data_IF_910064670803
#
_entry.id   IF_910064670803
#
_cell.length_a   1.000
_cell.length_b   1.000
_cell.length_c   1.000
_cell.angle_alpha   90.00
_cell.angle_beta   90.00
_cell.angle_gamma   90.00
#
_symmetry.space_group_name_H-M   'P 1'
#
loop_
_entity.id
_entity.type
_entity.pdbx_description
1 polymer ?
#
# COMPACT_ATOMS: atom_id res chain seq x y z
N UNK A 1 -13.29 -7.09 -24.82
CA UNK A 1 -13.96 -7.35 -23.05
C UNK A 1 -14.21 -5.83 -22.98
N UNK A 2 -15.22 -5.07 -22.68
CA UNK A 2 -16.04 -4.42 -22.45
C UNK A 2 -15.44 -3.88 -20.60
N UNK A 3 -14.70 -3.00 -20.53
CA UNK A 3 -14.07 -2.69 -19.60
C UNK A 3 -15.31 -1.84 -18.59
N UNK A 4 -16.29 -1.58 -19.57
CA UNK A 4 -17.05 -0.74 -18.57
C UNK A 4 -18.18 -1.27 -17.65
N UNK A 5 -17.93 -2.57 -18.03
CA UNK A 5 -18.98 -3.59 -17.17
C UNK A 5 -18.82 -4.94 -16.61
N UNK A 6 -17.53 -4.84 -16.42
CA UNK A 6 -16.43 -6.00 -16.42
C UNK A 6 -15.76 -6.37 -14.66
N UNK A 7 -15.72 -4.93 -13.89
CA UNK A 7 -15.36 -5.29 -12.36
C UNK A 7 -16.36 -5.72 -11.24
N UNK A 8 -16.93 -6.86 -10.92
CA UNK A 8 -18.13 -7.13 -9.93
C UNK A 8 -16.88 -7.98 -8.78
N UNK A 9 -15.89 -7.70 -9.06
CA UNK A 9 -15.31 -8.16 -7.53
C UNK A 9 -13.69 -7.68 -6.94
N UNK A 10 -14.01 -6.32 -7.26
CA UNK A 10 -12.61 -5.65 -7.21
C UNK A 10 -12.41 -5.25 -5.17
N UNK A 11 -11.86 -6.29 -4.39
CA UNK A 11 -11.44 -5.98 -3.09
C UNK A 11 -10.54 -4.72 -3.22
N UNK A 12 -10.77 -3.42 -2.53
CA UNK A 12 -10.29 -2.02 -2.86
C UNK A 12 -9.38 -1.89 -1.37
N UNK A 13 -7.93 -2.61 -1.21
CA UNK A 13 -7.39 -2.11 -0.35
C UNK A 13 -7.04 -0.75 -0.42
N UNK A 14 -7.66 0.43 0.54
CA UNK A 14 -6.91 1.87 0.93
C UNK A 14 -6.44 1.25 2.28
N UNK A 15 -4.71 2.18 1.89
CA UNK A 15 -3.84 1.90 3.24
C UNK A 15 -3.69 3.78 3.19
N UNK A 16 -4.64 4.64 4.17
CA UNK A 16 -5.33 6.14 4.23
C UNK A 16 -5.63 6.63 5.27
N UNK A 17 -6.68 7.30 5.03
CA UNK A 17 -8.09 7.78 6.24
C UNK A 17 -9.47 8.14 5.41
N UNK A 18 -10.41 7.68 5.89
CA UNK A 18 -11.59 8.22 4.95
C UNK A 18 -11.86 9.82 5.06
N UNK A 19 -12.66 10.57 4.74
CA UNK A 19 -13.43 11.61 4.13
C UNK A 19 -13.32 12.55 5.37
N UNK A 20 -12.79 13.49 5.62
CA UNK A 20 -13.55 14.66 6.07
C UNK A 20 -12.95 15.50 4.77
N UNK A 21 -14.44 16.11 4.64
CA UNK A 21 -14.20 16.91 3.20
C UNK A 21 -14.05 18.67 3.97
N UNK A 22 -12.86 18.99 2.95
CA UNK A 22 -12.45 20.29 2.94
C UNK A 22 -13.37 20.70 1.97
N UNK A 23 -13.58 21.89 1.99
CA UNK A 23 -14.19 23.08 1.63
C UNK A 23 -13.23 22.96 0.26
N UNK A 24 -13.98 23.77 -0.88
CA UNK A 24 -13.59 23.84 -2.31
C UNK A 24 -12.80 25.46 -1.89
N UNK A 25 -11.65 25.63 -2.25
CA UNK A 25 -11.22 27.16 -2.85
C UNK A 25 -11.35 27.66 -3.58
N UNK A 26 -12.38 28.63 -3.48
CA UNK A 26 -13.19 29.62 -4.06
C UNK A 26 -11.94 30.45 -4.49
N UNK A 27 -11.08 30.14 -5.48
CA UNK A 27 -9.73 31.21 -6.37
C UNK A 27 -10.52 31.88 -7.00
N UNK A 28 -11.03 33.02 -7.08
CA UNK A 28 -11.55 33.77 -8.51
C UNK A 28 -10.46 33.81 -9.12
N UNK A 29 -10.49 33.63 -10.65
CA UNK A 29 -9.48 34.18 -11.86
C UNK A 29 -10.21 35.52 -12.23
N UNK A 30 -9.33 36.48 -11.58
CA UNK A 30 -9.84 37.90 -12.58
C UNK A 30 -9.21 37.51 -14.17
N UNK A 31 -9.84 37.56 -15.17
CA UNK A 31 -9.49 37.59 -16.97
C UNK A 31 -8.33 39.23 -17.17
N UNK A 32 -7.45 38.64 -17.37
CA UNK A 32 -6.62 39.96 -17.79
C UNK A 32 -6.56 39.42 -19.39
N UNK A 33 -6.87 40.51 -20.11
CA UNK A 33 -7.86 41.08 -21.97
C UNK A 33 -6.26 41.39 -22.16
N UNK A 34 -5.88 41.41 -23.54
CA UNK A 34 -5.63 41.79 -24.84
C UNK A 34 -4.03 42.44 -24.77
N UNK A 35 -3.35 41.69 -25.90
CA UNK A 35 -2.81 42.25 -26.85
C UNK A 35 -1.24 41.59 -27.74
N UNK A 36 -1.76 41.79 -29.11
CA UNK A 36 -0.52 40.88 -30.12
C UNK A 36 0.20 41.90 -30.04
N UNK A 37 1.88 41.43 -30.08
CA UNK A 37 2.84 42.14 -30.04
C UNK A 37 3.99 41.45 -30.58
N UNK A 38 4.86 41.88 -32.07
CA UNK A 38 5.72 40.92 -32.89
C UNK A 38 6.31 40.36 -32.46
N UNK A 39 7.11 39.50 -32.90
CA UNK A 39 8.63 38.83 -32.59
C UNK A 39 9.65 39.44 -32.86
N UNK A 40 10.53 39.64 -31.87
CA UNK A 40 12.14 40.25 -32.15
C UNK A 40 12.92 39.02 -31.12
N UNK A 41 14.11 38.93 -32.11
CA UNK A 41 14.80 37.85 -31.66
C UNK A 41 16.28 37.81 -30.30
N UNK A 42 15.34 36.66 -29.59
CA UNK A 42 16.09 36.65 -28.38
C UNK A 42 17.58 36.22 -28.48
N UNK A 43 18.59 37.51 -28.34
CA UNK A 43 19.94 37.00 -27.77
C UNK A 43 20.11 36.50 -26.35
N UNK A 44 20.09 35.43 -26.41
CA UNK A 44 20.70 35.05 -24.46
C UNK A 44 21.82 34.71 -23.90
N UNK A 45 21.79 35.75 -22.62
CA UNK A 45 22.89 35.73 -21.99
C UNK A 45 22.40 34.69 -21.25
N UNK A 46 24.06 33.81 -20.90
CA UNK A 46 23.88 32.44 -20.37
C UNK A 46 24.16 32.81 -18.43
N UNK A 47 22.64 32.59 -17.98
CA UNK A 47 22.91 33.01 -16.24
C UNK A 47 22.27 31.87 -16.28
N UNK A 48 22.82 31.44 -15.04
CA UNK A 48 22.22 29.93 -14.41
C UNK A 48 21.19 30.36 -12.89
N UNK A 49 20.21 30.49 -13.76
CA UNK A 49 19.28 30.60 -12.70
C UNK A 49 18.66 29.44 -12.08
N UNK A 50 19.55 28.69 -11.14
CA UNK A 50 18.76 27.60 -10.17
C UNK A 50 17.41 27.77 -9.70
N UNK A 51 16.54 26.81 -10.24
CA UNK A 51 15.45 26.54 -9.71
C UNK A 51 15.39 26.46 -8.56
N UNK A 52 15.14 27.28 -7.34
CA UNK A 52 14.54 27.02 -6.36
C UNK A 52 12.92 27.57 -5.84
N UNK A 53 12.24 26.68 -5.85
CA UNK A 53 11.21 27.11 -5.61
C UNK A 53 11.07 27.50 -4.22
N UNK A 54 10.06 28.24 -4.00
CA UNK A 54 10.24 28.52 -2.86
C UNK A 54 9.45 27.47 -1.87
N UNK A 55 9.84 26.55 -1.09
CA UNK A 55 9.22 26.21 0.31
C UNK A 55 8.58 27.01 1.04
N UNK A 56 7.90 27.53 1.13
CA UNK A 56 7.12 28.31 2.42
C UNK A 56 7.10 27.37 3.82
N UNK A 57 7.92 27.68 4.42
CA UNK A 57 7.91 26.27 5.49
C UNK A 57 7.20 26.87 6.70
N UNK A 58 5.72 27.72 6.25
CA UNK A 58 5.31 28.43 7.03
C UNK A 58 3.83 27.65 6.84
N UNK A 59 3.23 26.76 6.01
CA UNK A 59 2.33 25.73 5.65
C UNK A 59 2.47 24.70 6.25
N UNK A 60 3.62 24.28 6.67
CA UNK A 60 4.17 22.67 6.84
C UNK A 60 3.60 22.80 8.48
N UNK A 61 2.75 22.61 9.17
CA UNK A 61 2.00 23.33 10.66
C UNK A 61 0.40 22.85 10.67
N UNK A 62 -0.15 21.75 9.76
CA UNK A 62 -1.28 21.30 10.26
C UNK A 62 -1.07 19.65 10.70
N UNK A 63 -1.86 20.17 12.06
CA UNK A 63 -1.81 18.86 12.90
C UNK A 63 -1.60 17.55 12.13
N UNK A 64 -0.19 16.39 12.49
CA UNK A 64 -0.21 15.15 11.85
C UNK A 64 -1.06 14.26 12.83
N UNK A 65 -2.55 14.67 12.88
CA UNK A 65 -3.38 13.81 13.40
C UNK A 65 -3.02 12.09 13.20
N UNK A 66 -3.19 11.05 14.35
CA UNK A 66 -2.72 10.12 14.18
C UNK A 66 -2.84 9.49 12.70
N UNK A 67 -1.59 8.89 11.81
CA UNK A 67 -2.27 8.76 10.44
C UNK A 67 -2.02 7.02 10.25
N UNK A 68 -3.17 7.10 9.74
CA UNK A 68 -2.66 5.49 8.68
C UNK A 68 -1.44 5.51 7.67
N UNK A 69 -0.89 4.80 7.67
CA UNK A 69 0.58 4.67 6.79
C UNK A 69 1.75 5.89 7.13
N UNK A 70 1.71 6.36 8.86
CA UNK A 70 2.73 7.21 8.99
C UNK A 70 3.41 6.39 10.74
N UNK A 71 4.12 7.49 10.76
CA UNK A 71 5.08 7.12 12.05
C UNK A 71 4.12 7.53 13.91
N UNK A 72 3.88 6.81 14.45
CA UNK A 72 3.36 6.45 15.71
C UNK A 72 4.23 6.40 16.80
N UNK A 73 3.80 7.26 17.93
CA UNK A 73 4.72 6.41 19.08
C UNK A 73 3.75 5.60 20.25
N UNK A 74 3.91 4.91 20.01
CA UNK A 74 3.14 3.65 20.55
C UNK A 74 4.16 3.13 21.74
N UNK A 75 3.59 3.23 23.34
CA UNK A 75 4.56 3.41 24.70
C UNK A 75 6.03 4.08 24.85
N UNK A 76 6.15 5.11 24.04
CA UNK A 76 7.43 5.75 23.73
C UNK A 76 8.30 5.03 22.67
N UNK A 77 7.94 4.13 21.67
CA UNK A 77 8.50 3.94 20.94
C UNK A 77 8.04 4.44 19.17
N UNK A 78 8.74 4.61 18.97
CA UNK A 78 8.63 4.89 17.45
C UNK A 78 8.11 3.63 16.71
N UNK A 79 6.68 3.61 15.91
CA UNK A 79 5.98 2.45 15.22
C UNK A 79 5.58 2.73 13.91
N UNK A 80 5.72 2.15 12.97
CA UNK A 80 4.42 2.93 11.72
C UNK A 80 3.45 1.80 11.60
N UNK A 81 2.39 2.20 11.26
CA UNK A 81 1.47 1.48 11.11
C UNK A 81 0.52 1.49 10.27
N UNK A 82 0.00 0.56 9.30
CA UNK A 82 -0.90 0.40 8.29
C UNK A 82 -2.56 0.26 8.99
N UNK A 83 -3.46 1.29 8.46
CA UNK A 83 -4.90 1.65 8.91
C UNK A 83 -4.84 1.42 10.75
N UNK A 84 -4.60 1.78 11.52
CA UNK A 84 -4.02 1.85 13.04
C UNK A 84 -3.33 0.22 13.31
N UNK A 85 -2.94 -0.38 12.34
CA UNK A 85 -1.91 -1.65 13.04
C UNK A 85 -0.41 -1.58 12.69
N UNK A 86 0.77 -1.52 13.81
CA UNK A 86 1.89 -1.47 13.50
C UNK A 86 2.29 -2.95 13.36
N UNK A 87 2.69 -3.56 12.68
CA UNK A 87 3.02 -4.96 12.15
C UNK A 87 4.36 -5.10 13.61
N UNK A 88 3.89 -6.96 13.98
CA UNK A 88 5.28 -7.52 14.68
C UNK A 88 5.44 -8.96 15.06
N UNK A 89 6.79 -9.14 13.83
CA UNK A 89 7.02 -10.57 13.82
C UNK A 89 6.45 -11.51 15.25
N UNK A 90 5.87 -12.64 14.73
CA UNK A 90 5.36 -13.67 15.93
C UNK A 90 6.66 -14.57 15.56
N UNK A 91 6.42 -14.92 16.89
CA UNK A 91 7.51 -16.59 17.34
C UNK A 91 7.55 -17.81 16.48
N UNK A 92 6.52 -17.64 15.76
CA UNK A 92 6.17 -18.88 14.68
C UNK A 92 5.60 -18.30 13.15
N UNK A 93 6.62 -18.42 12.21
CA UNK A 93 6.48 -17.70 10.82
C UNK A 93 4.97 -17.80 10.41
N UNK A 94 4.50 -16.98 9.95
CA UNK A 94 2.98 -16.84 9.72
C UNK A 94 2.76 -18.01 8.57
N UNK A 95 3.74 -18.06 7.39
CA UNK A 95 3.48 -19.01 6.25
C UNK A 95 3.10 -20.42 7.31
N UNK A 96 4.06 -20.81 8.06
CA UNK A 96 4.09 -22.27 8.84
C UNK A 96 2.99 -22.68 9.90
N UNK A 97 2.20 -21.16 10.58
CA UNK A 97 1.41 -21.51 11.28
C UNK A 97 0.14 -21.62 10.48
N UNK A 98 0.05 -21.17 9.04
CA UNK A 98 -0.53 -21.07 8.44
C UNK A 98 -1.01 -22.41 7.87
N UNK A 99 -0.02 -23.61 7.61
CA UNK A 99 0.32 -24.36 6.60
C UNK A 99 -0.28 -25.75 7.77
N UNK A 100 0.28 -25.40 9.07
CA UNK A 100 -0.21 -26.15 9.95
C UNK A 100 -1.86 -25.86 10.75
N UNK A 101 -2.10 -25.92 10.05
CA UNK A 101 -3.57 -24.75 10.78
C UNK A 101 -3.72 -24.59 11.85
N UNK A 102 -2.66 -23.99 12.58
CA UNK A 102 -2.89 -22.76 13.84
C UNK A 102 -2.76 -21.90 13.71
N UNK A 103 -2.99 -21.27 12.70
CA UNK A 103 -2.90 -19.56 12.53
C UNK A 103 -3.59 -19.06 13.42
N UNK A 104 -4.71 -19.35 13.73
CA UNK A 104 -5.57 -18.70 14.92
C UNK A 104 -4.99 -18.46 16.85
N UNK A 105 -3.57 -19.48 16.75
CA UNK A 105 -2.59 -19.12 17.55
C UNK A 105 -1.95 -18.39 17.74
N UNK A 106 -1.74 -17.47 16.49
CA UNK A 106 -0.03 -16.55 15.88
C UNK A 106 -0.58 -15.66 15.49
N UNK A 107 -2.11 -15.47 15.06
CA UNK A 107 -2.47 -13.87 14.03
C UNK A 107 -3.86 -14.37 13.64
N UNK A 108 -4.67 -13.32 13.48
CA UNK A 108 -6.15 -13.04 13.01
C UNK A 108 -6.36 -12.63 11.65
N UNK A 109 -7.43 -12.86 10.42
CA UNK A 109 -6.88 -12.23 9.41
C UNK A 109 -7.74 -11.48 9.60
N UNK A 110 -7.78 -9.96 8.36
CA UNK A 110 -8.69 -9.35 8.08
C UNK A 110 -8.11 -8.67 9.41
N UNK A 111 -7.40 -8.24 9.92
CA UNK A 111 -7.18 -7.28 11.70
C UNK A 111 -6.97 -5.78 11.20
N UNK A 112 -6.95 -5.33 9.95
CA UNK A 112 -6.85 -4.38 9.09
C UNK A 112 -8.24 -4.09 8.48
N UNK A 113 -8.94 -3.12 8.02
CA UNK A 113 -10.14 -2.28 7.54
C UNK A 113 -9.34 -2.22 5.90
N UNK A 114 -10.19 -2.87 5.19
CA UNK A 114 -10.10 -2.45 3.45
C UNK A 114 -9.84 -0.91 3.08
N UNK A 115 -11.15 -0.26 3.78
CA UNK A 115 -10.76 1.28 3.69
C UNK A 115 -10.34 2.04 5.36
N UNK A 116 -9.45 2.76 5.81
CA UNK A 116 -8.78 2.99 6.93
C UNK A 116 -9.54 3.24 7.09
N UNK A 117 -9.67 3.47 9.09
CA UNK A 117 -10.58 4.06 10.33
C UNK A 117 -10.79 5.43 9.85
N UNK A 118 -11.81 6.40 10.13
CA UNK A 118 -11.61 7.94 10.31
C UNK A 118 -10.80 8.27 11.29
N UNK A 119 -11.36 7.76 12.40
CA UNK A 119 -9.72 7.72 13.38
C UNK A 119 -9.33 7.12 14.17
N UNK A 120 -7.96 7.05 14.17
CA UNK A 120 -7.24 5.69 14.54
C UNK A 120 -6.73 6.74 16.37
N UNK A 121 -7.59 6.06 17.39
CA UNK A 121 -7.13 6.24 18.39
C UNK A 121 -6.13 5.90 19.51
N UNK A 122 -6.16 4.60 18.60
CA UNK A 122 -4.43 3.75 19.43
C UNK A 122 -4.07 3.12 18.12
N UNK A 123 -2.63 2.94 18.03
CA UNK A 123 -2.42 1.70 17.17
C UNK A 123 -1.75 0.84 17.78
N UNK A 124 -2.72 -0.23 17.52
CA UNK A 124 -2.63 -1.84 17.79
C UNK A 124 -1.01 -2.54 17.26
N UNK A 125 -0.41 -3.71 18.30
CA UNK A 125 0.83 -4.00 17.41
C UNK A 125 0.66 -5.32 17.38
N UNK A 126 0.57 -5.89 16.15
CA UNK A 126 0.28 -7.34 15.90
C UNK A 126 0.21 -7.96 14.65
N UNK A 127 0.40 -9.01 14.16
CA UNK A 127 0.82 -9.53 12.98
C UNK A 127 -0.71 -8.96 12.09
N UNK A 128 0.17 -8.30 10.38
CA UNK A 128 -1.22 -8.22 9.71
C UNK A 128 -1.20 -8.60 8.70
N UNK A 129 -2.31 -9.62 8.42
CA UNK A 129 -2.78 -11.06 7.01
C UNK A 129 -3.92 -10.74 6.80
N UNK A 130 -3.89 -10.16 5.49
CA UNK A 130 -5.22 -10.32 4.59
C UNK A 130 -5.41 -11.29 3.60
N UNK A 131 -6.72 -12.26 4.44
CA UNK A 131 -7.34 -13.14 3.45
C UNK A 131 -7.59 -12.28 1.95
N UNK A 132 -7.35 -12.96 1.34
CA UNK A 132 -7.10 -12.35 -0.40
C UNK A 132 -7.73 -13.79 -1.28
N UNK A 133 -8.83 -13.50 -1.93
CA UNK A 133 -9.04 -14.74 -2.74
C UNK A 133 -8.48 -15.27 -3.97
N UNK A 134 -8.32 -16.41 -4.55
CA UNK A 134 -7.20 -16.66 -5.24
C UNK A 134 -7.91 -16.73 -7.07
N UNK A 135 -7.49 -15.50 -7.39
CA UNK A 135 -7.83 -15.48 -9.22
C UNK A 135 -8.86 -14.00 -8.98
N UNK A 136 -8.42 -13.42 -7.77
CA UNK A 136 -9.16 -11.90 -7.93
C UNK A 136 -8.15 -11.01 -8.81
N UNK A 137 -8.49 -9.67 -8.97
CA UNK A 137 -8.41 -8.75 -9.56
C UNK A 137 -8.58 -7.45 -8.35
N UNK A 138 -7.12 -7.24 -7.55
CA UNK A 138 -7.43 -5.87 -6.61
C UNK A 138 -6.63 -4.71 -6.83
N UNK A 139 -7.61 -3.91 -6.53
CA UNK A 139 -6.64 -2.60 -6.70
C UNK A 139 -6.34 -1.64 -5.36
N UNK A 140 -4.73 -1.44 -4.97
CA UNK A 140 -4.52 -0.80 -3.85
C UNK A 140 -4.43 0.14 -4.24
N UNK A 141 -4.28 1.14 -2.93
CA UNK A 141 -4.13 2.55 -2.87
C UNK A 141 -3.22 2.96 -2.30
N UNK A 142 -1.67 3.07 -2.27
CA UNK A 142 -0.98 3.66 -1.16
C UNK A 142 -0.91 4.94 -0.81
N UNK A 143 -1.24 5.49 0.40
CA UNK A 143 -1.68 6.83 0.60
C UNK A 143 -0.17 7.36 1.49
N UNK A 144 0.52 8.52 1.39
CA UNK A 144 1.70 8.87 1.77
C UNK A 144 1.16 10.28 2.19
N UNK A 145 0.81 10.82 3.46
CA UNK A 145 0.80 11.62 4.12
C UNK A 145 1.86 12.31 5.04
N UNK A 146 3.06 12.00 4.65
CA UNK A 146 4.19 12.01 5.28
C UNK A 146 4.96 12.87 4.17
N UNK A 147 6.10 13.79 5.02
CA UNK A 147 7.47 14.66 4.26
C UNK A 147 8.01 13.86 3.33
N UNK A 148 8.45 12.34 4.19
CA UNK A 148 9.09 11.82 3.02
C UNK A 148 8.66 10.67 2.09
N UNK A 149 9.57 10.59 0.82
CA UNK A 149 8.87 9.45 0.08
C UNK A 149 8.47 7.93 0.92
N UNK A 150 7.78 7.44 0.64
CA UNK A 150 7.57 6.10 0.98
C UNK A 150 8.11 5.27 -0.27
N UNK A 151 8.37 4.04 0.11
CA UNK A 151 8.79 2.94 -1.26
C UNK A 151 8.50 1.54 -0.78
N UNK A 152 6.84 0.94 -1.54
CA UNK A 152 6.48 -0.33 -1.29
C UNK A 152 6.73 -1.31 -2.34
N UNK A 153 7.35 -2.59 -1.95
CA UNK A 153 7.26 -3.86 -2.71
C UNK A 153 6.04 -4.98 -2.14
N UNK A 154 5.73 -4.84 -3.59
CA UNK A 154 4.92 -6.26 -3.34
C UNK A 154 6.02 -7.97 -3.62
N UNK A 155 5.69 -9.12 -3.36
CA UNK A 155 6.77 -9.63 -2.89
C UNK A 155 5.50 -10.69 -3.93
N UNK A 156 5.91 -12.03 -4.58
CA UNK A 156 5.60 -12.79 -5.47
C UNK A 156 4.72 -12.07 -6.60
N UNK A 157 4.47 -10.64 -7.33
CA UNK A 157 3.83 -10.35 -7.76
C UNK A 157 4.21 -9.06 -8.66
N UNK A 158 4.05 -9.11 -9.77
CA UNK A 158 4.20 -7.58 -10.31
C UNK A 158 2.95 -7.14 -10.55
N UNK A 159 2.86 -5.70 -10.24
CA UNK A 159 1.49 -4.94 -10.50
C UNK A 159 0.95 -4.08 -11.68
N UNK A 160 0.62 -3.29 -11.93
CA UNK A 160 0.31 -2.41 -12.83
C UNK A 160 -0.43 -0.77 -12.10
N UNK A 161 1.05 -0.20 -12.18
CA UNK A 161 0.80 1.28 -11.95
C UNK A 161 0.06 2.22 -12.45
N UNK A 162 -1.12 2.28 -12.33
CA UNK A 162 -2.16 3.14 -13.07
C UNK A 162 -2.10 4.94 -12.44
N UNK A 163 -1.97 4.75 -11.30
CA UNK A 163 -1.97 6.65 -11.77
C UNK A 163 -1.54 6.88 -10.16
N UNK A 164 -0.79 8.06 -10.02
CA UNK A 164 0.00 8.71 -9.29
C UNK A 164 -0.87 10.28 -9.06
N UNK A 165 -0.79 10.99 -8.19
CA UNK A 165 -1.44 12.34 -7.86
C UNK A 165 -1.14 12.61 -6.12
N UNK A 166 -0.82 14.24 -6.16
CA UNK A 166 -0.69 14.73 -4.99
C UNK A 166 -2.20 14.68 -4.11
N UNK A 167 -2.27 15.08 -3.04
CA UNK A 167 -3.08 15.35 -1.99
C UNK A 167 -3.84 13.63 -1.81
N UNK A 168 -5.23 13.57 -1.84
CA UNK A 168 -6.08 12.68 -1.06
C UNK A 168 -6.75 11.44 -2.49
N UNK A 169 -6.49 10.24 -2.78
CA UNK A 169 -7.65 9.92 -3.29
C UNK A 169 -8.83 9.75 -2.87
N UNK A 170 -9.53 9.47 -4.28
CA UNK A 170 -11.54 9.43 -3.83
C UNK A 170 -11.45 8.34 -5.24
N UNK A 171 -12.80 8.22 -4.67
CA UNK A 171 -13.31 6.96 -6.30
C UNK A 171 -13.69 7.70 -7.25
N UNK A 172 -13.64 9.31 -7.52
CA UNK A 172 -13.62 9.75 -8.71
C UNK A 172 -12.49 9.94 -9.38
N UNK A 173 -11.05 9.89 -8.50
CA UNK A 173 -9.80 9.64 -9.39
C UNK A 173 -9.75 8.35 -10.39
N UNK A 174 -10.31 7.42 -10.35
CA UNK A 174 -10.20 6.51 -11.23
C UNK A 174 -10.99 6.81 -12.49
N UNK A 175 -11.46 8.17 -13.13
CA UNK A 175 -11.33 8.19 -14.44
C UNK A 175 -9.61 9.01 -15.17
N UNK A 176 -8.75 9.14 -14.09
CA UNK A 176 -7.66 9.34 -14.10
C UNK A 176 -6.61 8.36 -14.49
N UNK A 177 -7.32 7.60 -14.34
CA UNK A 177 -6.27 5.87 -14.34
C UNK A 177 -5.68 5.26 -16.09
N UNK A 178 -4.41 5.46 -16.12
CA UNK A 178 -3.79 4.76 -17.04
C UNK A 178 -4.12 3.45 -17.31
N UNK A 179 -5.24 2.94 -17.93
CA UNK A 179 -5.65 1.85 -18.20
C UNK A 179 -5.40 1.25 -19.62
N UNK A 180 -4.70 2.00 -20.68
CA UNK A 180 -4.17 1.31 -21.52
C UNK A 180 -2.78 1.17 -21.87
N UNK A 181 -1.72 1.77 -21.61
CA UNK A 181 -0.58 1.62 -21.72
C UNK A 181 0.42 1.65 -19.89
N UNK A 182 -0.03 1.36 -19.01
CA UNK A 182 0.58 1.91 -17.73
C UNK A 182 2.10 0.38 -17.60
N UNK A 183 2.65 0.34 -16.37
CA UNK A 183 3.98 -0.31 -16.73
C UNK A 183 3.40 -1.00 -15.38
N UNK A 184 4.00 -1.94 -15.26
CA UNK A 184 4.60 -2.92 -15.03
C UNK A 184 5.46 -3.56 -13.87
N UNK A 185 5.65 -3.29 -12.62
CA UNK A 185 6.34 -2.84 -11.83
C UNK A 185 6.14 -4.38 -10.46
N UNK A 186 7.32 -4.01 -9.62
CA UNK A 186 6.97 -4.98 -7.88
C UNK A 186 7.34 -3.38 -7.02
N UNK A 187 8.29 -2.65 -7.34
CA UNK A 187 8.29 -2.06 -6.00
C UNK A 187 7.79 -0.60 -6.69
N UNK A 188 7.35 0.77 -6.01
CA UNK A 188 6.46 1.79 -6.11
C UNK A 188 6.92 2.70 -5.09
N UNK A 189 7.11 4.06 -5.74
CA UNK A 189 7.35 5.43 -4.88
C UNK A 189 5.97 5.92 -4.44
N UNK A 190 6.06 6.43 -3.37
CA UNK A 190 4.43 7.48 -3.18
C UNK A 190 5.40 8.31 -2.72
N UNK A 191 5.47 9.64 -3.12
CA UNK A 191 5.83 11.13 -2.99
C UNK A 191 4.98 11.52 -1.74
N UNK A 192 5.89 12.61 -1.47
CA UNK A 192 5.13 13.27 -0.15
C UNK A 192 3.90 13.82 -0.23
N UNK A 193 2.82 14.00 0.72
CA UNK A 193 0.81 13.91 0.70
C UNK A 193 0.50 13.83 -0.59
N UNK A 194 0.97 12.58 -1.36
CA UNK A 194 0.45 12.15 -2.39
C UNK A 194 -0.28 10.90 -2.45
N UNK A 195 -0.67 10.00 -3.24
CA UNK A 195 -0.86 8.67 -3.34
C UNK A 195 -0.69 8.15 -4.61
N UNK A 196 -0.57 6.82 -4.86
CA UNK A 196 -0.20 5.91 -6.24
C UNK A 196 -1.80 4.58 -6.51
N UNK A 197 -1.94 4.30 -7.14
CA UNK A 197 -2.42 2.87 -7.20
C UNK A 197 -1.74 2.16 -8.48
N UNK A 198 -2.07 0.72 -8.06
CA UNK A 198 -1.78 -0.08 -8.67
C UNK A 198 -2.46 -1.19 -8.51
N UNK A 199 -2.55 -1.73 -9.63
CA UNK A 199 -3.68 -3.04 -10.23
C UNK A 199 -3.02 -4.58 -9.65
N UNK A 200 -3.60 -5.43 -9.32
CA UNK A 200 -2.67 -6.79 -9.10
C UNK A 200 -3.43 -7.67 -9.70
N UNK A 201 -3.52 -8.78 -10.52
CA UNK A 201 -3.67 -10.20 -10.66
C UNK A 201 -3.42 -11.11 -9.96
N UNK A 202 -4.65 -11.83 -9.20
CA UNK A 202 -3.93 -12.64 -7.55
C UNK A 202 -4.16 -14.02 -7.61
N UNK A 203 -2.94 -14.34 -8.49
CA UNK A 203 -2.87 -15.73 -9.14
C UNK A 203 -1.89 -16.88 -8.96
N UNK A 204 -0.88 -16.17 -7.73
CA UNK A 204 0.11 -17.02 -7.16
C UNK A 204 -0.59 -17.41 -6.05
N UNK A 205 -0.99 -18.39 -5.75
CA UNK A 205 -1.54 -18.80 -4.44
C UNK A 205 -0.30 -19.22 -3.14
N UNK A 206 -0.09 -18.43 -2.43
CA UNK A 206 0.88 -18.44 -1.11
C UNK A 206 0.50 -17.35 0.02
N UNK A 207 1.58 -17.23 0.81
CA UNK A 207 1.53 -15.93 1.98
C UNK A 207 2.71 -15.13 1.13
N UNK A 208 2.38 -13.38 0.74
CA UNK A 208 3.20 -12.86 0.56
C UNK A 208 2.86 -11.31 1.19
N UNK A 209 4.22 -11.19 1.17
CA UNK A 209 4.76 -9.50 2.18
C UNK A 209 4.14 -8.75 0.97
N UNK A 210 3.78 -7.53 1.98
CA UNK A 210 3.63 -5.97 1.00
C UNK A 210 3.90 -4.81 2.02
N UNK A 211 5.96 -4.71 1.79
CA UNK A 211 6.14 -4.10 2.52
C UNK A 211 7.10 -2.64 2.44
N UNK A 212 7.45 -2.11 3.27
CA UNK A 212 8.44 -0.70 2.88
C UNK A 212 9.49 -1.37 2.51
N UNK A 213 10.32 -0.75 1.02
CA UNK A 213 11.63 -0.83 0.68
C UNK A 213 12.91 -0.19 1.89
N UNK A 214 12.11 0.84 2.54
CA UNK A 214 12.57 1.85 3.72
C UNK A 214 12.84 0.80 4.76
N UNK A 215 14.02 -0.10 5.12
CA UNK A 215 14.16 -0.83 6.04
C UNK A 215 13.74 -0.15 7.57
N UNK A 216 14.18 1.29 8.01
CA UNK A 216 13.63 1.63 9.19
C UNK A 216 12.29 2.14 9.50
N UNK A 217 11.48 1.95 8.49
CA UNK A 217 10.10 1.58 7.86
C UNK A 217 9.59 0.30 8.51
N UNK A 218 9.99 0.06 7.64
CA UNK A 218 9.78 -1.91 7.81
C UNK A 218 10.05 -2.41 9.06
N UNK A 219 11.02 -2.25 9.42
CA UNK A 219 11.75 -2.57 10.81
C UNK A 219 10.71 -2.21 11.66
N UNK A 220 9.97 -0.96 11.86
CA UNK A 220 9.20 -1.03 12.77
C UNK A 220 7.70 -0.53 12.24
N UNK A 221 7.75 -1.58 11.38
CA UNK A 221 6.03 -2.62 11.59
C UNK A 221 5.38 -1.66 10.34
N UNK A 222 6.27 -1.51 9.31
CA UNK A 222 5.55 -0.98 8.04
C UNK A 222 5.55 -2.04 6.65
N UNK A 223 4.82 -2.73 7.02
CA UNK A 223 4.85 -4.16 6.50
C UNK A 223 3.28 -4.88 6.03
N UNK A 224 2.83 -5.55 5.99
CA UNK A 224 1.75 -6.56 5.48
C UNK A 224 1.81 -8.32 5.14
N UNK A 225 0.99 -9.00 5.51
CA UNK A 225 1.11 -10.27 4.28
C UNK A 225 -0.80 -10.29 3.93
N UNK A 226 -0.52 -10.48 2.48
CA UNK A 226 -1.72 -11.05 1.64
C UNK A 226 -1.56 -13.29 1.92
N UNK A 227 -2.31 -13.33 2.30
CA UNK A 227 -2.30 -14.67 1.99
C UNK A 227 -3.65 -15.30 0.84
N UNK A 228 -3.24 -16.03 0.08
CA UNK A 228 -4.23 -16.72 -0.81
C UNK A 228 -3.81 -18.03 -0.76
N UNK A 229 -5.51 -18.60 -0.15
CA UNK A 229 -5.26 -20.07 -0.48
C UNK A 229 -5.76 -20.90 -1.44
N UNK A 230 -5.75 -21.72 -2.65
CA UNK A 230 -5.91 -22.40 -3.71
C UNK A 230 -7.51 -23.26 -2.64
N UNK A 231 -8.60 -23.07 -3.38
CA UNK A 231 -9.34 -23.82 -3.19
C UNK A 231 -9.44 -25.76 -2.94
N UNK A 232 -8.52 -25.78 -4.10
CA UNK A 232 -8.30 -27.28 -4.38
C UNK A 232 -7.09 -27.71 -3.51
N UNK A 233 -5.99 -26.92 -2.28
CA UNK A 233 -5.10 -27.19 -2.27
C UNK A 233 -3.89 -28.34 -2.68
N UNK A 234 -4.02 -27.92 -4.18
CA UNK A 234 -2.82 -28.47 -5.31
C UNK A 234 -1.94 -27.82 -5.59
N UNK A 235 -0.85 -28.84 -5.76
CA UNK A 235 0.75 -28.82 -6.12
C UNK A 235 1.14 -27.65 -7.34
N UNK A 236 -0.11 -27.53 -8.15
CA UNK A 236 0.06 -26.86 -9.45
C UNK A 236 -0.12 -25.29 -8.90
N UNK A 237 -0.98 -24.58 -7.41
CA UNK A 237 -0.92 -23.67 -7.26
C UNK A 237 -0.13 -22.87 -5.84
N UNK A 238 0.05 -23.96 -5.24
CA UNK A 238 1.33 -24.13 -4.24
C UNK A 238 1.84 -25.31 -3.72
N UNK A 239 3.39 -25.25 -3.56
CA UNK A 239 4.16 -25.82 -3.22
C UNK A 239 4.06 -26.69 -1.92
N UNK A 240 4.15 -27.80 -1.39
CA UNK A 240 4.35 -28.65 -0.51
C UNK A 240 5.65 -28.05 0.50
N UNK A 241 5.69 -27.81 1.40
CA UNK A 241 6.45 -27.63 2.27
C UNK A 241 7.98 -28.78 2.46
N UNK A 242 9.13 -27.81 2.20
CA UNK A 242 10.06 -28.49 2.03
C UNK A 242 10.57 -29.76 3.08
N UNK A 243 11.11 -30.80 3.25
CA UNK A 243 11.12 -31.99 4.40
C UNK A 243 11.94 -31.56 5.12
N UNK A 244 13.33 -30.98 4.80
CA UNK A 244 14.60 -30.21 5.48
C UNK A 244 13.72 -28.92 6.58
N UNK A 245 12.57 -28.30 6.51
CA UNK A 245 12.00 -27.17 7.15
C UNK A 245 12.16 -27.09 8.43
N UNK A 246 12.73 -25.90 8.69
CA UNK A 246 12.48 -25.61 10.81
C UNK A 246 11.64 -25.66 10.83
N UNK A 247 10.99 -25.89 12.16
CA UNK A 247 10.39 -25.73 13.22
C UNK A 247 10.52 -24.83 14.09
N UNK A 248 9.33 -23.81 15.30
CA UNK A 248 9.83 -23.61 15.64
C UNK A 248 8.44 -23.19 16.28
N UNK A 249 8.32 -22.87 17.94
CA UNK A 249 7.22 -22.04 18.66
C UNK A 249 5.99 -23.07 18.70
N UNK A 250 5.14 -23.07 18.29
CA UNK A 250 3.72 -23.50 18.16
C UNK A 250 3.74 -24.61 17.35
N UNK A 251 4.41 -24.90 16.59
CA UNK A 251 4.23 -25.91 15.65
C UNK A 251 5.46 -26.72 15.75
N UNK A 252 6.44 -26.54 17.17
CA UNK A 252 7.96 -27.49 17.24
C UNK A 252 7.38 -28.67 17.67
N UNK A 253 7.65 -29.83 17.15
CA UNK A 253 7.37 -31.19 17.80
C UNK A 253 5.91 -31.64 17.31
N UNK A 254 5.56 -30.79 16.37
CA UNK A 254 3.59 -31.03 16.10
C UNK A 254 4.05 -32.31 14.56
N UNK A 255 3.11 -32.82 14.06
CA UNK A 255 3.14 -33.97 13.25
C UNK A 255 3.04 -33.04 12.04
N UNK A 256 3.57 -33.02 11.08
CA UNK A 256 3.76 -33.34 9.77
C UNK A 256 2.32 -32.78 8.78
N UNK A 257 1.84 -31.88 8.77
CA UNK A 257 0.64 -31.59 7.64
C UNK A 257 0.78 -32.82 6.83
N UNK A 258 0.19 -33.66 6.32
CA UNK A 258 -0.08 -33.85 4.97
C UNK A 258 0.06 -33.64 3.23
N UNK A 259 0.86 -33.48 2.44
CA UNK A 259 1.62 -33.35 1.49
C UNK A 259 -0.18 -32.71 0.96
N UNK A 260 -0.04 -31.68 0.07
CA UNK A 260 -1.09 -31.04 -1.43
C UNK A 260 -0.88 -32.70 -2.82
N UNK A 261 -2.53 -32.75 -2.36
CA UNK A 261 -2.00 -34.13 -3.72
C UNK A 261 -2.00 -35.60 -3.47
N UNK A 262 -2.21 -35.80 -2.12
CA UNK A 262 -2.48 -37.52 -1.38
C UNK A 262 -3.51 -37.65 -1.97
#
# INVERSE_FOLDING_TARGET
>A
MDLKNGFRALKNVRMGIPGKSQRPFNGQSTPVNGQRGHFLPLHLPATTKKWRTPVDSERCKEHDGAGANTGEKVDGKLRYAINGVSFVESATPLKLAEYYGVADKVFKYNNILDEPPAEISKVALEPIVLNMTHKSFVEIIFQNREMAIQSWHVDGYAFIDVAVEIGKWSSEKRMNYNLLKAVSRHTIQVFPHSWVVVLVSLDNCRMWNIRSEKWDMHYLGQQLYISLLSPKCSMRDEYNLPDDVMTCSVVEGMPRPPPFGS
#
